data_IF_196346253847
#
_entry.id   IF_196346253847
#
_cell.length_a   1.000
_cell.length_b   1.000
_cell.length_c   1.000
_cell.angle_alpha   90.00
_cell.angle_beta   90.00
_cell.angle_gamma   90.00
#
_symmetry.space_group_name_H-M   'P 1'
#
loop_
_entity.id
_entity.type
_entity.pdbx_description
1 polymer ?
#
# COMPACT_ATOMS: atom_id res chain seq x y z
N UNK A 1 -21.10 -1.20 -9.27
CA UNK A 1 -20.06 -0.05 -8.51
C UNK A 1 -18.40 -0.27 -9.19
N UNK A 2 -18.18 0.74 -9.25
CA UNK A 2 -16.85 0.87 -9.66
C UNK A 2 -16.01 0.28 -8.45
N UNK A 3 -15.29 -1.09 -8.62
CA UNK A 3 -14.29 -1.36 -7.13
C UNK A 3 -12.77 -1.05 -7.77
N UNK A 4 -12.19 -0.78 -6.48
CA UNK A 4 -10.88 -0.42 -6.67
C UNK A 4 -9.75 -1.93 -7.01
N UNK A 5 -9.25 -1.85 -7.99
CA UNK A 5 -8.79 -2.71 -9.03
C UNK A 5 -7.93 -3.69 -7.98
N UNK A 6 -7.87 -4.83 -8.14
CA UNK A 6 -6.65 -5.56 -7.81
C UNK A 6 -6.47 -6.72 -9.02
N UNK A 7 -4.85 -6.83 -8.54
CA UNK A 7 -4.89 -8.64 -9.19
C UNK A 7 -3.98 -9.34 -8.77
N UNK A 8 -4.37 -10.65 -9.09
CA UNK A 8 -3.35 -11.47 -8.09
C UNK A 8 -1.55 -11.73 -8.30
N UNK A 9 -1.26 -11.79 -6.70
CA UNK A 9 0.11 -11.82 -7.26
C UNK A 9 1.13 -12.32 -7.60
N UNK A 10 2.47 -11.72 -8.10
CA UNK A 10 3.70 -12.87 -8.99
C UNK A 10 3.79 -13.92 -7.57
N UNK A 11 4.30 -15.12 -7.86
CA UNK A 11 4.59 -15.89 -6.37
C UNK A 11 6.03 -15.49 -6.48
N UNK A 12 6.94 -14.82 -6.75
CA UNK A 12 8.15 -14.59 -6.80
C UNK A 12 7.62 -12.68 -6.26
N UNK A 13 7.13 -11.71 -6.05
CA UNK A 13 7.19 -10.26 -5.89
C UNK A 13 7.81 -10.38 -4.59
N UNK A 14 9.27 -9.30 -4.47
CA UNK A 14 9.65 -9.20 -3.31
C UNK A 14 8.79 -8.84 -2.19
N UNK A 15 9.88 -8.88 -0.97
CA UNK A 15 8.79 -8.43 0.10
C UNK A 15 9.40 -7.08 0.24
N UNK A 16 8.73 -6.12 0.35
CA UNK A 16 8.60 -4.42 1.09
C UNK A 16 9.95 -4.71 1.56
N UNK A 17 11.22 -3.40 0.69
CA UNK A 17 12.50 -2.78 1.29
C UNK A 17 11.73 -1.44 2.28
N UNK A 18 12.04 -2.14 3.57
CA UNK A 18 12.01 -1.44 4.64
C UNK A 18 13.49 -0.61 5.06
N UNK A 19 12.95 1.29 5.14
CA UNK A 19 14.24 1.77 5.61
C UNK A 19 14.71 1.45 6.92
N UNK A 20 13.70 1.74 7.69
CA UNK A 20 14.29 2.32 9.74
C UNK A 20 12.29 1.11 9.81
N UNK A 21 12.80 1.41 11.23
CA UNK A 21 11.78 1.12 12.16
C UNK A 21 10.82 2.46 12.84
N UNK A 22 9.31 2.01 13.11
CA UNK A 22 8.31 2.66 13.97
C UNK A 22 9.38 3.64 14.54
N UNK A 23 9.78 2.94 16.20
CA UNK A 23 10.31 4.14 16.75
C UNK A 23 11.24 4.88 16.75
N UNK A 24 12.08 4.68 15.44
CA UNK A 24 13.28 5.81 15.07
C UNK A 24 12.51 7.22 14.44
N UNK A 25 11.48 6.86 13.60
CA UNK A 25 10.67 7.29 12.67
C UNK A 25 10.10 8.20 13.86
N UNK A 26 9.29 8.22 14.49
CA UNK A 26 8.59 8.47 15.84
C UNK A 26 8.97 9.44 16.49
N UNK A 27 10.59 9.36 17.17
CA UNK A 27 11.24 9.99 17.44
C UNK A 27 12.29 11.03 16.55
N UNK A 28 12.02 10.68 15.23
CA UNK A 28 12.59 12.55 14.55
C UNK A 28 11.78 13.85 14.63
N UNK A 29 12.28 14.46 15.29
CA UNK A 29 11.93 15.47 15.31
C UNK A 29 10.84 16.09 14.05
N UNK A 30 11.27 16.21 13.08
CA UNK A 30 10.37 16.74 11.94
C UNK A 30 9.37 15.78 11.63
N UNK A 31 9.21 14.62 12.13
CA UNK A 31 8.14 13.64 11.67
C UNK A 31 6.50 14.10 11.60
N UNK A 32 6.05 14.64 12.47
CA UNK A 32 5.26 15.08 13.04
C UNK A 32 4.54 16.39 11.76
N UNK A 33 5.62 16.88 11.45
CA UNK A 33 5.58 18.03 10.16
C UNK A 33 5.07 17.63 8.64
N UNK A 34 6.20 16.43 8.89
CA UNK A 34 6.33 15.67 7.51
C UNK A 34 5.21 15.05 7.35
N UNK A 35 4.46 14.43 7.90
CA UNK A 35 3.15 13.85 7.65
C UNK A 35 2.25 14.55 7.49
N UNK A 36 2.08 16.09 8.19
CA UNK A 36 1.01 16.95 8.08
C UNK A 36 1.81 17.58 6.24
N UNK A 37 2.64 17.19 5.48
CA UNK A 37 2.59 17.07 4.21
C UNK A 37 3.94 18.39 4.82
N UNK A 38 4.35 19.08 5.44
CA UNK A 38 5.62 20.05 4.99
C UNK A 38 7.01 19.07 4.62
N UNK A 39 6.76 20.11 3.03
CA UNK A 39 7.94 18.87 2.43
C UNK A 39 8.85 19.26 2.73
N UNK A 40 9.40 20.46 3.35
CA UNK A 40 11.34 20.71 4.16
C UNK A 40 11.71 19.54 4.85
N UNK A 41 10.18 19.03 5.74
CA UNK A 41 10.27 18.30 6.98
C UNK A 41 10.18 17.40 6.52
N UNK A 42 9.65 16.37 5.45
CA UNK A 42 9.29 15.12 4.75
C UNK A 42 10.80 14.85 4.10
N UNK A 43 11.73 15.95 3.36
CA UNK A 43 12.89 16.09 2.98
C UNK A 43 14.07 15.61 4.18
N UNK A 44 14.12 15.85 5.10
CA UNK A 44 14.95 16.11 6.20
C UNK A 44 14.76 14.64 6.99
N UNK A 45 13.51 14.23 7.32
CA UNK A 45 12.97 13.19 7.66
C UNK A 45 13.53 12.31 6.85
N UNK A 46 13.19 12.13 5.80
CA UNK A 46 13.99 10.84 4.75
C UNK A 46 15.30 10.79 4.64
N UNK A 47 16.00 12.21 4.66
CA UNK A 47 17.33 12.00 4.08
C UNK A 47 18.25 11.44 5.59
N UNK A 48 17.61 12.02 7.12
CA UNK A 48 18.20 11.42 7.99
C UNK A 48 18.25 10.04 7.80
N UNK A 49 17.34 9.01 8.11
CA UNK A 49 16.93 8.02 8.10
C UNK A 49 16.35 6.56 7.33
N UNK A 50 16.44 7.45 5.95
CA UNK A 50 16.45 6.02 4.46
C UNK A 50 17.54 5.29 4.70
N UNK A 51 18.01 3.77 4.79
CA UNK A 51 19.08 3.56 4.55
C UNK A 51 19.29 3.05 3.37
N UNK A 52 20.88 3.40 3.28
CA UNK A 52 21.52 3.69 2.16
C UNK A 52 21.88 1.99 1.36
N UNK A 53 21.84 0.75 2.47
CA UNK A 53 21.75 -0.40 2.00
C UNK A 53 20.91 -0.95 1.21
N UNK A 54 19.60 -0.53 1.82
CA UNK A 54 18.19 -0.88 1.38
C UNK A 54 17.98 -0.16 -0.07
N UNK A 55 18.63 0.64 -0.52
CA UNK A 55 18.75 1.77 -1.21
C UNK A 55 19.63 0.79 -2.31
N UNK A 56 20.63 0.34 -2.33
CA UNK A 56 21.58 -0.41 -2.69
C UNK A 56 20.77 -1.78 -3.31
N UNK A 57 19.82 -2.37 -2.69
CA UNK A 57 19.37 -3.72 -2.77
C UNK A 57 17.58 -3.45 -4.27
N UNK A 58 17.38 -2.28 -3.43
CA UNK A 58 15.98 -1.45 -4.21
C UNK A 58 16.56 -1.41 -5.57
N UNK A 59 17.96 -1.08 -6.22
CA UNK A 59 18.70 -0.64 -6.98
C UNK A 59 18.46 -2.10 -8.02
N UNK A 60 18.52 -3.10 -7.94
CA UNK A 60 18.53 -4.30 -8.44
C UNK A 60 17.17 -4.57 -9.65
N UNK A 61 16.14 -3.59 -8.96
CA UNK A 61 14.93 -3.37 -9.73
C UNK A 61 14.57 -2.15 -10.53
N UNK A 62 15.78 -1.70 -10.59
CA UNK A 62 15.63 -0.51 -11.73
C UNK A 62 16.18 -1.05 -12.91
N UNK A 63 15.21 -1.26 -14.21
CA UNK A 63 15.78 -1.22 -15.81
C UNK A 63 15.40 0.12 -16.16
N UNK A 64 15.66 0.30 -17.37
CA UNK A 64 15.79 1.50 -18.15
C UNK A 64 14.12 1.98 -18.32
N UNK A 65 13.24 1.27 -18.37
CA UNK A 65 11.81 1.66 -18.24
C UNK A 65 11.11 1.97 -16.75
N UNK A 66 11.84 1.82 -15.58
CA UNK A 66 11.79 1.96 -14.54
C UNK A 66 11.54 3.17 -14.05
N UNK A 67 10.68 3.20 -12.92
CA UNK A 67 10.02 4.68 -12.24
C UNK A 67 9.18 4.57 -11.11
N UNK A 68 9.57 5.45 -10.49
CA UNK A 68 9.35 5.79 -8.81
C UNK A 68 7.93 6.47 -8.68
N UNK A 69 7.25 5.18 -7.97
CA UNK A 69 5.11 6.43 -8.04
C UNK A 69 5.41 5.86 -6.25
N UNK A 70 5.15 7.17 -5.93
CA UNK A 70 5.21 7.37 -4.78
C UNK A 70 3.15 7.53 -4.44
N UNK A 71 2.67 6.73 -3.24
CA UNK A 71 1.51 6.81 -2.66
C UNK A 71 1.21 8.48 -2.24
N UNK A 72 0.80 9.63 -3.16
CA UNK A 72 0.10 10.93 -3.25
C UNK A 72 -1.12 11.42 -3.01
N UNK A 73 -1.45 12.25 -2.77
CA UNK A 73 -2.67 12.69 -3.30
C UNK A 73 -2.93 14.08 -3.49
N UNK A 74 -4.18 14.16 -4.32
CA UNK A 74 -4.44 15.35 -5.32
C UNK A 74 -4.14 17.26 -4.69
N UNK A 75 -4.14 16.81 -3.43
CA UNK A 75 -4.05 18.16 -2.72
C UNK A 75 -3.23 18.13 -1.78
N UNK A 76 -1.77 18.90 -2.33
CA UNK A 76 -0.46 18.30 -1.57
C UNK A 76 -0.60 19.12 0.27
N UNK A 77 -1.57 19.92 0.39
CA UNK A 77 -1.47 20.44 1.55
C UNK A 77 -2.56 19.47 2.46
N UNK A 78 -1.69 19.50 3.45
CA UNK A 78 -2.12 18.41 4.74
C UNK A 78 -1.97 16.71 4.51
N UNK A 79 -2.01 16.56 3.29
CA UNK A 79 -1.19 15.26 3.43
C UNK A 79 -0.53 14.85 3.58
N UNK A 80 0.11 13.13 3.68
CA UNK A 80 1.42 12.90 4.21
C UNK A 80 2.99 13.08 3.09
N UNK A 81 3.81 13.88 3.04
CA UNK A 81 5.13 14.33 2.17
C UNK A 81 6.16 13.52 2.20
N UNK A 82 5.90 12.17 3.24
CA UNK A 82 6.90 10.92 3.52
C UNK A 82 6.94 10.25 1.96
N UNK A 83 6.09 9.47 1.17
CA UNK A 83 6.14 9.22 0.09
C UNK A 83 7.29 10.24 -0.97
N UNK A 84 6.67 11.29 -1.14
CA UNK A 84 7.19 12.50 -2.55
C UNK A 84 8.36 12.31 -1.68
N UNK A 85 9.09 12.80 -0.31
CA UNK A 85 10.24 12.65 -0.14
C UNK A 85 11.20 11.70 -0.28
N UNK A 86 10.55 10.42 -0.25
CA UNK A 86 11.22 9.18 0.12
C UNK A 86 11.98 9.07 -1.84
N UNK A 87 10.66 9.19 -2.92
CA UNK A 87 11.12 9.22 -4.22
C UNK A 87 11.83 10.29 -5.31
N UNK A 88 11.79 11.13 -4.12
CA UNK A 88 12.70 12.29 -4.54
C UNK A 88 14.66 12.39 -4.36
N UNK A 89 14.50 11.48 -3.21
CA UNK A 89 15.67 10.97 -2.76
C UNK A 89 16.69 9.40 -3.34
N UNK A 90 15.41 8.71 -3.68
CA UNK A 90 15.64 7.13 -4.58
C UNK A 90 15.66 7.85 -5.99
N UNK A 91 15.15 9.24 -6.41
CA UNK A 91 15.49 9.11 -8.17
C UNK A 91 16.63 9.74 -8.29
N UNK A 92 16.82 10.95 -7.16
CA UNK A 92 18.37 11.30 -7.17
C UNK A 92 20.09 10.28 -7.24
N UNK A 93 19.50 9.01 -6.06
CA UNK A 93 20.40 8.11 -6.06
C UNK A 93 19.92 6.88 -6.91
N UNK A 94 19.12 6.50 -7.24
CA UNK A 94 18.94 5.29 -8.52
C UNK A 94 18.92 6.00 -9.62
N UNK A 95 18.78 6.96 -10.33
CA UNK A 95 18.90 7.60 -11.82
C UNK A 95 17.60 7.42 -12.31
N UNK A 96 16.58 7.03 -11.88
CA UNK A 96 15.32 6.45 -12.73
C UNK A 96 14.50 8.03 -11.90
N UNK A 97 13.66 8.35 -13.08
CA UNK A 97 12.71 9.12 -12.83
C UNK A 97 11.43 8.80 -11.80
N UNK A 98 10.88 9.86 -11.00
CA UNK A 98 9.86 9.99 -10.18
C UNK A 98 8.63 10.41 -10.38
N UNK A 99 7.60 9.76 -10.60
CA UNK A 99 6.10 10.09 -11.19
C UNK A 99 5.29 10.73 -10.13
N UNK A 100 5.56 12.08 -9.39
CA UNK A 100 5.20 12.49 -8.95
C UNK A 100 4.08 13.16 -9.30
N UNK A 101 2.64 13.28 -8.76
CA UNK A 101 1.60 13.92 -9.01
C UNK A 101 0.94 13.35 -10.22
N UNK A 102 1.32 12.22 -11.01
CA UNK A 102 0.76 11.61 -11.97
C UNK A 102 -0.53 10.66 -11.71
N UNK A 103 -0.59 9.41 -10.64
CA UNK A 103 -0.95 9.06 -10.27
C UNK A 103 -1.28 9.40 -8.22
N UNK A 104 -2.72 10.01 -8.51
CA UNK A 104 -2.98 10.18 -6.94
C UNK A 104 -4.01 9.46 -6.29
N UNK A 105 -4.04 9.27 -5.16
CA UNK A 105 -4.88 9.01 -4.45
C UNK A 105 -6.04 10.00 -4.29
N UNK A 106 -7.25 9.32 -4.86
CA UNK A 106 -8.95 10.37 -4.88
C UNK A 106 -9.29 10.53 -3.02
N UNK A 107 -9.40 9.04 -2.34
CA UNK A 107 -10.17 9.00 -1.43
C UNK A 107 -9.40 8.99 0.28
N UNK A 108 -9.42 9.64 0.92
CA UNK A 108 -9.07 10.09 2.17
C UNK A 108 -9.34 8.64 2.83
N UNK A 109 -8.23 7.74 3.28
CA UNK A 109 -8.32 6.49 3.82
C UNK A 109 -8.03 7.04 5.30
N UNK A 110 -8.97 7.47 6.31
CA UNK A 110 -8.73 7.94 7.52
C UNK A 110 -7.52 6.65 8.19
N UNK A 111 -6.32 7.27 8.70
CA UNK A 111 -5.57 7.08 9.62
C UNK A 111 -6.47 6.59 11.03
N UNK A 112 -7.20 7.36 11.39
CA UNK A 112 -7.81 7.63 13.18
C UNK A 112 -8.09 6.23 13.99
N UNK A 113 -6.90 5.78 13.95
CA UNK A 113 -6.69 4.48 15.08
C UNK A 113 -7.51 3.27 14.25
N UNK A 114 -8.16 3.22 13.23
CA UNK A 114 -8.75 2.67 13.03
C UNK A 114 -8.54 1.18 12.64
N UNK A 115 -9.40 0.39 13.56
CA UNK A 115 -9.38 -1.19 13.67
C UNK A 115 -8.93 -1.97 12.28
N UNK A 116 -8.05 -3.00 12.03
CA UNK A 116 -7.90 -3.59 10.34
C UNK A 116 -9.01 -3.73 9.83
N UNK A 117 -10.14 -4.08 9.94
CA UNK A 117 -11.30 -3.76 9.40
C UNK A 117 -11.75 -2.90 8.99
N UNK A 118 -11.81 -1.80 9.69
CA UNK A 118 -11.95 -0.40 8.40
C UNK A 118 -10.77 -0.32 7.79
N UNK A 119 -9.66 -1.04 7.35
CA UNK A 119 -8.39 -0.61 6.48
C UNK A 119 -8.78 -1.81 5.21
N UNK A 120 -9.50 -2.56 5.72
CA UNK A 120 -10.13 -3.66 4.37
C UNK A 120 -11.45 -2.93 4.19
N UNK A 121 -12.68 -2.56 4.78
CA UNK A 121 -13.52 -2.38 3.98
C UNK A 121 -13.62 -0.63 3.36
N UNK A 122 -12.31 -0.03 3.46
CA UNK A 122 -12.05 1.60 2.91
C UNK A 122 -10.99 1.38 1.43
N UNK A 123 -11.17 0.40 0.65
CA UNK A 123 -9.90 0.98 -0.72
C UNK A 123 -9.52 2.02 -0.96
N UNK A 124 -7.96 1.90 -0.95
CA UNK A 124 -7.49 3.11 -1.35
C UNK A 124 -7.67 3.09 -2.87
N UNK A 125 -8.51 4.47 -3.54
CA UNK A 125 -8.74 4.78 -5.04
C UNK A 125 -7.75 5.72 -5.79
N UNK A 126 -7.50 5.65 -6.96
CA UNK A 126 -6.54 6.27 -7.48
C UNK A 126 -6.58 6.85 -9.09
N UNK A 127 -6.17 8.00 -9.28
CA UNK A 127 -6.94 8.69 -10.71
C UNK A 127 -5.25 9.38 -11.01
N UNK A 128 -5.32 9.16 -12.31
CA UNK A 128 -4.23 9.91 -13.08
C UNK A 128 -3.69 8.76 -14.12
N UNK A 129 -2.54 8.72 -15.10
CA UNK A 129 -1.73 8.38 -15.73
C UNK A 129 -1.08 7.94 -15.53
N UNK A 130 -1.24 6.43 -15.83
CA UNK A 130 -0.25 5.67 -15.36
C UNK A 130 0.45 5.49 -17.14
N UNK A 131 1.74 5.01 -17.69
CA UNK A 131 2.59 4.95 -18.34
C UNK A 131 2.61 3.47 -19.02
N UNK A 132 2.25 2.88 -19.85
CA UNK A 132 2.09 1.79 -20.12
C UNK A 132 3.70 1.02 -20.59
N UNK A 133 3.69 -0.25 -20.22
CA UNK A 133 5.01 -0.99 -20.43
C UNK A 133 6.12 -0.24 -19.43
N UNK A 134 6.14 0.48 -18.51
CA UNK A 134 7.15 0.83 -17.59
C UNK A 134 6.87 0.39 -16.29
N UNK A 135 7.98 -0.11 -15.98
CA UNK A 135 8.45 -1.06 -14.64
C UNK A 135 8.18 0.16 -12.95
N UNK A 136 7.11 0.05 -12.83
CA UNK A 136 7.13 0.64 -11.40
C UNK A 136 7.45 0.36 -10.09
N UNK A 137 8.50 1.02 -8.96
CA UNK A 137 8.58 0.83 -7.65
C UNK A 137 7.48 1.84 -6.98
N UNK A 138 6.49 1.13 -6.26
CA UNK A 138 6.02 2.00 -5.39
C UNK A 138 6.86 2.41 -4.86
N UNK A 139 6.30 3.56 -3.58
CA UNK A 139 7.01 4.09 -2.45
C UNK A 139 5.70 4.55 -1.58
N UNK A 140 6.02 4.16 -0.20
CA UNK A 140 5.08 4.72 0.56
C UNK A 140 5.82 4.80 2.05
N UNK A 141 5.14 5.69 2.55
CA UNK A 141 5.76 5.50 4.47
C UNK A 141 5.54 4.56 5.32
N UNK A 142 4.38 3.83 5.38
CA UNK A 142 4.15 2.70 6.36
C UNK A 142 3.49 1.53 5.51
N UNK A 143 4.09 0.37 5.40
CA UNK A 143 3.28 -0.85 5.23
C UNK A 143 2.69 -1.44 6.23
N UNK A 144 1.63 -1.24 6.62
CA UNK A 144 0.47 -1.78 8.06
C UNK A 144 -0.18 -3.23 6.86
N UNK A 145 -1.56 -3.29 6.52
CA UNK A 145 -1.80 -4.27 6.40
C UNK A 145 -1.92 -4.76 4.45
N UNK A 146 -1.03 -3.50 3.79
CA UNK A 146 -0.68 -3.20 2.27
C UNK A 146 -1.52 -3.31 1.84
N UNK A 147 -2.64 -2.93 1.70
CA UNK A 147 -4.23 -2.39 1.07
C UNK A 147 -3.71 -1.78 -0.09
N UNK A 148 -3.37 0.09 0.43
CA UNK A 148 -2.66 1.30 -0.42
C UNK A 148 -1.84 0.61 -1.25
N UNK A 149 -0.68 -0.13 -1.36
CA UNK A 149 0.20 -0.51 -2.09
C UNK A 149 -0.39 -1.23 -2.88
N UNK A 150 -1.61 -2.68 -2.68
CA UNK A 150 -1.96 -3.50 -3.21
C UNK A 150 -3.36 -2.62 -4.57
N UNK A 151 -3.59 -1.92 -4.17
CA UNK A 151 -4.88 -0.99 -4.54
C UNK A 151 -4.12 -0.36 -5.98
N UNK A 152 -2.88 0.89 -5.57
CA UNK A 152 -2.35 1.18 -6.16
C UNK A 152 -1.79 0.62 -7.79
N UNK A 153 -0.62 -1.18 -6.79
CA UNK A 153 -0.35 -1.92 -8.25
C UNK A 153 -1.89 -2.58 -9.07
N UNK A 154 -2.63 -2.48 -8.95
CA UNK A 154 -4.38 -3.29 -9.29
C UNK A 154 -4.36 -1.98 -10.27
N UNK A 155 -4.21 -0.55 -9.65
CA UNK A 155 -4.37 0.65 -10.55
C UNK A 155 -3.67 0.79 -11.69
N UNK A 156 -1.96 0.77 -11.83
CA UNK A 156 -1.22 0.53 -12.29
C UNK A 156 -0.99 -0.74 -13.45
N UNK A 157 -1.35 -1.97 -13.08
CA UNK A 157 -1.36 -2.94 -13.67
C UNK A 157 -2.69 -3.38 -14.90
N UNK A 158 -3.85 -2.53 -14.63
CA UNK A 158 -4.99 -2.97 -15.01
C UNK A 158 -4.59 -1.73 -16.38
N UNK A 159 -3.82 -0.91 -16.35
CA UNK A 159 -3.50 0.32 -17.03
C UNK A 159 -1.89 -0.23 -18.21
N UNK A 160 -1.48 -1.21 -17.95
CA UNK A 160 -0.58 -1.46 -18.68
C UNK A 160 0.75 -1.63 -18.50
N UNK A 161 0.81 -0.61 -16.97
CA UNK A 161 2.21 -0.31 -16.26
C UNK A 161 2.32 -1.86 -15.45
N UNK A 162 3.62 -2.07 -14.80
CA UNK A 162 4.22 -3.43 -14.28
C UNK A 162 4.85 -2.86 -12.96
N UNK A 163 4.01 -3.28 -11.69
CA UNK A 163 5.17 -3.34 -10.48
C UNK A 163 5.66 -4.42 -10.05
N UNK A 164 7.36 -3.78 -9.96
CA UNK A 164 8.31 -4.55 -9.77
C UNK A 164 8.73 -4.61 -8.72
N UNK A 165 8.46 -3.61 -7.24
CA UNK A 165 9.09 -3.87 -6.27
C UNK A 165 8.23 -2.98 -5.57
N UNK A 166 8.05 -2.76 -4.07
CA UNK A 166 7.69 -1.66 -3.29
C UNK A 166 8.73 -0.89 -2.13
N UNK A 167 8.71 -0.01 -1.98
CA UNK A 167 9.63 0.50 -0.74
C UNK A 167 8.84 1.48 0.28
N UNK A 168 9.14 1.16 1.63
CA UNK A 168 8.68 2.12 2.73
C UNK A 168 9.40 2.38 3.31
N UNK A 169 8.79 3.65 4.31
CA UNK A 169 9.95 4.09 5.43
C UNK A 169 10.05 2.91 6.90
N UNK A 170 9.12 2.59 7.03
CA UNK A 170 8.66 1.80 8.09
C UNK A 170 7.62 0.48 7.67
N UNK A 171 7.39 -0.62 8.68
CA UNK A 171 6.00 -1.57 8.46
C UNK A 171 5.52 -1.63 9.75
N UNK A 172 4.42 -2.39 10.00
CA UNK A 172 4.05 -3.00 11.04
C UNK A 172 4.20 -4.36 10.87
N UNK A 173 4.04 -5.24 12.28
CA UNK A 173 5.16 -6.68 12.04
C UNK A 173 4.37 -7.51 11.36
N UNK A 174 5.70 -8.46 10.38
CA UNK A 174 5.33 -9.08 9.97
C UNK A 174 4.59 -8.99 8.38
N UNK A 175 4.68 -7.32 7.97
CA UNK A 175 3.76 -6.89 7.08
C UNK A 175 4.77 -6.47 5.87
N UNK A 176 5.86 -6.49 5.61
CA UNK A 176 6.69 -6.52 4.66
C UNK A 176 6.28 -7.76 3.10
N UNK A 177 5.93 -8.77 3.56
CA UNK A 177 5.29 -9.60 2.81
C UNK A 177 4.13 -8.96 2.13
N UNK A 178 4.17 -9.08 0.76
CA UNK A 178 2.78 -8.15 0.25
C UNK A 178 2.27 -9.57 -0.39
N UNK A 179 3.01 -10.62 -1.35
CA UNK A 179 2.63 -11.68 -2.30
C UNK A 179 2.17 -12.15 -0.92
N UNK A 180 0.86 -12.75 -1.33
CA UNK A 180 0.00 -13.86 -0.61
C UNK A 180 0.51 -15.21 -1.12
N UNK A 181 0.67 -16.04 0.34
CA UNK A 181 1.44 -17.56 0.16
C UNK A 181 0.33 -18.36 -0.40
N UNK A 182 1.19 -19.15 -1.01
CA UNK A 182 -0.10 -20.11 -1.47
C UNK A 182 -1.15 -21.12 0.23
N UNK A 183 0.11 -21.45 1.08
CA UNK A 183 -0.36 -21.62 2.44
C UNK A 183 -1.35 -21.07 3.00
N UNK A 184 -1.42 -19.51 2.98
CA UNK A 184 -2.23 -18.77 4.20
C UNK A 184 -3.22 -18.98 2.74
N UNK A 185 -3.64 -18.58 1.30
CA UNK A 185 -4.58 -19.13 0.85
C UNK A 185 -5.31 -20.24 0.80
N UNK A 186 -4.43 -21.43 1.22
CA UNK A 186 -5.04 -22.72 1.21
C UNK A 186 -5.46 -22.47 2.74
N UNK A 187 -5.15 -22.39 3.88
CA UNK A 187 -5.67 -22.18 4.97
C UNK A 187 -7.10 -21.24 5.23
N UNK A 188 -7.21 -20.53 3.98
CA UNK A 188 -8.30 -19.44 4.08
C UNK A 188 -9.23 -20.47 3.25
N UNK A 189 -9.34 -20.70 2.12
CA UNK A 189 -10.41 -21.65 1.71
C UNK A 189 -10.34 -22.92 2.66
N UNK A 190 -9.54 -23.68 3.04
CA UNK A 190 -9.85 -24.52 4.32
C UNK A 190 -10.94 -24.08 6.01
N UNK A 191 -10.81 -23.02 6.07
CA UNK A 191 -11.37 -22.40 7.37
C UNK A 191 -12.63 -21.56 6.85
N UNK A 192 -12.83 -21.22 5.86
CA UNK A 192 -14.24 -20.07 5.50
C UNK A 192 -14.80 -20.90 4.19
N UNK A 193 -14.31 -21.88 3.25
CA UNK A 193 -14.61 -22.40 2.10
C UNK A 193 -14.58 -21.87 1.17
N UNK A 194 -15.37 -22.03 0.20
CA UNK A 194 -16.12 -20.50 -1.39
C UNK A 194 -16.89 -19.63 -0.76
N UNK A 195 -17.74 -19.69 0.15
CA UNK A 195 -18.57 -18.77 0.77
C UNK A 195 -17.44 -17.37 1.31
N UNK A 196 -16.27 -17.32 1.43
CA UNK A 196 -15.43 -16.28 1.78
C UNK A 196 -14.97 -15.55 0.69
N UNK A 197 -14.60 -16.41 -0.51
CA UNK A 197 -14.61 -15.67 -2.62
C UNK A 197 -15.54 -14.80 -2.67
N UNK A 198 -16.88 -15.72 -2.88
CA UNK A 198 -17.91 -15.31 -3.12
C UNK A 198 -18.45 -14.06 -2.50
N UNK A 199 -18.26 -13.97 -1.13
CA UNK A 199 -18.74 -12.77 -0.35
C UNK A 199 -17.85 -11.52 -0.56
N UNK A 200 -16.18 -12.21 -1.44
CA UNK A 200 -15.27 -11.06 -1.28
C UNK A 200 -15.34 -10.15 -2.83
N UNK A 201 -15.68 -11.57 -3.84
CA UNK A 201 -15.95 -11.16 -4.92
C UNK A 201 -17.37 -10.18 -5.31
N UNK A 202 -18.10 -10.16 -4.22
CA UNK A 202 -19.57 -9.25 -4.24
C UNK A 202 -19.04 -7.84 -3.53
N UNK A 203 -18.43 -7.71 -2.84
CA UNK A 203 -17.84 -6.64 -2.32
C UNK A 203 -16.84 -5.45 -2.68
N UNK A 204 -15.84 -6.47 -3.15
CA UNK A 204 -14.73 -5.77 -3.56
C UNK A 204 -14.28 -6.24 -5.28
N UNK A 205 -15.28 -7.05 -5.91
CA UNK A 205 -15.27 -7.28 -7.44
C UNK A 205 -13.90 -8.22 -7.80
N UNK A 206 -12.69 -8.80 -7.24
CA UNK A 206 -11.86 -9.66 -6.65
C UNK A 206 -12.09 -10.90 -6.12
N UNK A 207 -11.09 -12.00 -5.55
CA UNK A 207 -11.31 -12.90 -5.41
C UNK A 207 -10.28 -12.58 -4.29
N UNK A 208 -10.23 -13.92 -3.47
CA UNK A 208 -9.23 -13.89 -2.25
C UNK A 208 -7.86 -13.83 -2.23
N UNK A 209 -7.38 -14.33 -3.90
CA UNK A 209 -6.32 -14.77 -4.22
C UNK A 209 -5.21 -13.04 -4.77
N UNK A 210 -6.10 -12.27 -4.56
CA UNK A 210 -5.51 -10.41 -5.05
C UNK A 210 -4.93 -10.41 -3.47
N UNK A 211 -5.83 -10.79 -2.12
CA UNK A 211 -5.10 -10.03 -1.42
C UNK A 211 -3.64 -10.16 -0.92
N UNK A 212 -3.42 -8.91 0.10
CA UNK A 212 -1.89 -9.36 0.43
C UNK A 212 -1.46 -10.44 1.59
N UNK A 213 -0.55 -11.18 1.85
CA UNK A 213 -0.76 -11.62 2.97
C UNK A 213 -0.67 -11.01 4.49
N UNK A 214 -0.61 -10.01 4.88
CA UNK A 214 -1.32 -9.46 6.31
C UNK A 214 -2.75 -9.26 5.97
N UNK A 215 -3.79 -8.84 4.97
CA UNK A 215 -4.79 -8.89 4.60
C UNK A 215 -5.58 -10.66 5.05
N UNK A 216 -4.79 -11.03 4.45
CA UNK A 216 -5.37 -12.52 4.96
C UNK A 216 -5.05 -13.47 5.89
N UNK A 217 -3.88 -13.01 6.33
CA UNK A 217 -3.72 -13.43 7.89
C UNK A 217 -4.39 -13.15 8.89
N UNK A 218 -5.06 -11.62 8.54
CA UNK A 218 -5.99 -10.65 9.56
C UNK A 218 -7.51 -11.82 9.23
N UNK A 219 -7.81 -11.69 8.30
CA UNK A 219 -9.04 -12.21 8.25
C UNK A 219 -8.91 -13.99 8.97
N UNK A 220 -7.95 -14.51 8.73
CA UNK A 220 -7.96 -15.74 9.23
C UNK A 220 -8.13 -16.41 11.07
N UNK A 221 -7.50 -15.21 11.25
CA UNK A 221 -7.16 -14.58 13.02
C UNK A 221 -9.28 -14.50 13.24
N UNK A 222 -10.26 -14.29 12.28
CA UNK A 222 -11.43 -13.44 12.37
C UNK A 222 -12.17 -14.85 13.25
N UNK A 223 -13.19 -14.72 14.08
CA UNK A 223 -13.91 -15.68 14.54
C UNK A 223 -15.63 -16.52 14.09
N UNK A 224 -15.02 -16.14 12.38
CA UNK A 224 -15.76 -16.88 11.52
C UNK A 224 -16.20 -16.03 10.53
N UNK A 225 -16.95 -16.51 9.40
CA UNK A 225 -17.50 -15.51 8.15
C UNK A 225 -18.44 -14.83 8.19
N UNK A 226 -19.13 -15.01 9.85
CA UNK A 226 -20.50 -13.88 9.79
C UNK A 226 -19.93 -13.03 10.47
N UNK A 227 -18.97 -12.98 11.54
CA UNK A 227 -18.39 -11.99 11.96
C UNK A 227 -17.45 -10.70 10.77
N UNK A 228 -16.50 -11.75 9.80
CA UNK A 228 -16.30 -11.10 9.01
C UNK A 228 -17.39 -10.54 8.00
N UNK A 229 -18.17 -11.04 7.75
CA UNK A 229 -19.35 -10.47 7.43
C UNK A 229 -19.88 -9.05 8.16
N UNK A 230 -20.34 -9.34 9.01
CA UNK A 230 -20.82 -8.11 10.05
C UNK A 230 -19.87 -7.26 9.96
N UNK A 231 -18.58 -7.12 10.08
CA UNK A 231 -17.50 -6.11 10.46
C UNK A 231 -17.01 -5.53 8.80
N UNK A 232 -17.82 -5.96 7.48
CA UNK A 232 -17.54 -5.68 6.41
C UNK A 232 -18.55 -5.13 5.72
N UNK A 233 -19.58 -5.05 6.55
CA UNK A 233 -21.43 -4.67 6.20
C UNK A 233 -21.15 -3.14 6.63
N UNK A 234 -21.51 -2.18 5.13
CA UNK A 234 -21.68 -0.78 5.23
C UNK A 234 -22.18 -0.55 6.32
N UNK A 235 -21.61 0.22 7.58
CA UNK A 235 -22.26 0.88 9.04
C UNK A 235 -23.73 1.29 7.93
N UNK A 236 -24.83 1.33 8.70
CA UNK A 236 -25.30 1.76 8.68
C UNK A 236 -25.54 3.55 9.30
N UNK A 237 -25.30 4.26 8.16
CA UNK A 237 -24.66 6.17 8.85
C UNK A 237 -26.05 6.20 9.98
N UNK A 238 -25.21 6.13 11.42
CA UNK A 238 -26.16 6.64 12.57
C UNK A 238 -26.38 8.53 11.57
N UNK A 239 -27.63 8.52 10.80
CA UNK A 239 -28.41 9.97 10.76
C UNK A 239 -28.39 10.59 11.88
N UNK A 240 -27.57 12.15 11.84
CA UNK A 240 -27.46 12.87 13.02
C UNK A 240 -28.60 13.84 12.65
N UNK A 241 -29.60 13.25 13.46
CA UNK A 241 -30.97 14.59 13.70
C UNK A 241 -29.93 15.88 14.31
#
# INVERSE_FOLDING_TARGET
>A
MDFAPRVPWPPDFPDVFVHTTVKLRDGHPDYAAAKSGRADAALRLAADIMDGAVIRELGAFCSEDARLLPVSAKESTGFNGIPDAMAAILSRTLGIPADRDQVVQTNVVSHTRADGWHRLSSPATFDGAVQPDCAYILVDDHVGLGGTLANLRGYVETRGGRVVAATTLTKSRDSDRLALRRETHDALHARFGGDLDDFWREIFGHGLDCLTEPEAGYLLRSDGLDRIRDRLAPGEEAGSA
#
